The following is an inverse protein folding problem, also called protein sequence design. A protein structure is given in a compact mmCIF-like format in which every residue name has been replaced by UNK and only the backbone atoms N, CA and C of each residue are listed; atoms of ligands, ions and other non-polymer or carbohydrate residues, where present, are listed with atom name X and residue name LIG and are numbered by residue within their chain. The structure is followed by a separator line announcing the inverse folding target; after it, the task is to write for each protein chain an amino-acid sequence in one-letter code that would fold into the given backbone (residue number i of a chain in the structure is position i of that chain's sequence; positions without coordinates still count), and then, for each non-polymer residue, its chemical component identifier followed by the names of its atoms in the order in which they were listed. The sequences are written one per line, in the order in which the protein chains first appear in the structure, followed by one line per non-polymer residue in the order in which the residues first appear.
data_IF_074123569804
#
_entry.id   IF_074123569804
#
_cell.length_a   1.000
_cell.length_b   1.000
_cell.length_c   1.000
_cell.angle_alpha   90.00
_cell.angle_beta   90.00
_cell.angle_gamma   90.00
#
_symmetry.space_group_name_H-M   'P 1'
#
loop_
_entity.id
_entity.type
_entity.pdbx_description
1 polymer ?
#
# COMPACT_ATOMS: atom_id res chain seq x y z
N UNK A 1 20.20 -12.44 -11.30
CA UNK A 1 19.43 -12.29 -10.21
C UNK A 1 18.52 -10.30 -10.55
N UNK A 2 17.23 -9.88 -9.97
CA UNK A 2 17.01 -9.21 -9.96
C UNK A 2 17.25 -8.47 -8.27
N UNK A 3 17.32 -7.30 -8.05
CA UNK A 3 16.95 -6.99 -6.53
C UNK A 3 16.01 -5.60 -6.78
N UNK A 4 15.04 -5.64 -6.01
CA UNK A 4 14.10 -4.61 -6.20
C UNK A 4 13.98 -3.53 -4.72
N UNK A 5 13.96 -2.41 -4.89
CA UNK A 5 13.95 -1.70 -3.59
C UNK A 5 12.51 -0.81 -3.65
N UNK A 6 11.75 -0.90 -2.39
CA UNK A 6 10.73 -0.14 -2.16
C UNK A 6 10.93 0.95 -1.35
N UNK A 7 10.32 2.27 -1.17
CA UNK A 7 10.24 3.29 -0.52
C UNK A 7 8.93 4.23 -0.42
N UNK A 8 8.15 3.82 -1.00
CA UNK A 8 7.16 4.76 -1.97
C UNK A 8 5.90 5.26 -0.33
N UNK A 9 6.37 4.65 0.13
CA UNK A 9 5.31 5.40 1.99
C UNK A 9 6.35 5.44 2.96
N UNK A 10 5.67 3.87 3.81
CA UNK A 10 6.37 3.74 5.10
C UNK A 10 6.79 2.42 5.36
N UNK A 11 7.07 1.93 4.45
CA UNK A 11 8.08 0.70 4.43
C UNK A 11 8.85 1.06 3.34
N UNK A 12 10.26 0.32 4.18
CA UNK A 12 11.75 -0.12 3.56
C UNK A 12 11.42 -1.36 3.49
N UNK A 13 11.89 -1.47 1.64
CA UNK A 13 11.76 -3.11 1.37
C UNK A 13 13.29 -3.44 0.54
N UNK A 14 13.58 -4.51 0.39
CA UNK A 14 14.38 -5.28 -0.24
C UNK A 14 13.94 -6.87 -0.68
N UNK A 15 13.87 -7.04 -1.86
CA UNK A 15 13.63 -8.51 -2.63
C UNK A 15 14.41 -9.01 -3.52
N UNK A 16 14.59 -10.07 -3.40
CA UNK A 16 15.78 -10.81 -4.66
C UNK A 16 15.05 -11.64 -5.37
N UNK A 17 14.97 -11.68 -6.69
CA UNK A 17 14.19 -12.29 -7.26
C UNK A 17 15.72 -13.17 -8.33
N UNK A 18 14.80 -14.60 -8.60
CA UNK A 18 15.30 -15.08 -9.95
C UNK A 18 15.35 -14.64 -10.83
N UNK A 19 15.86 -15.37 -11.96
CA UNK A 19 15.32 -14.70 -13.47
C UNK A 19 14.38 -15.66 -13.74
N UNK A 20 13.65 -16.64 -13.44
CA UNK A 20 13.29 -17.45 -13.53
C UNK A 20 11.85 -16.99 -12.79
N UNK A 21 12.23 -15.77 -11.94
CA UNK A 21 10.59 -15.36 -11.53
C UNK A 21 10.47 -15.94 -10.04
N UNK A 22 11.39 -16.62 -9.29
CA UNK A 22 11.35 -17.41 -8.19
C UNK A 22 11.98 -15.88 -7.03
N UNK A 23 11.12 -15.83 -5.81
CA UNK A 23 11.53 -14.85 -4.84
C UNK A 23 12.76 -15.71 -3.63
N UNK A 24 13.28 -15.52 -3.97
CA UNK A 24 14.70 -15.49 -2.98
C UNK A 24 15.11 -15.47 -1.68
N UNK A 25 14.57 -14.29 -1.27
CA UNK A 25 14.66 -13.42 -0.35
C UNK A 25 14.04 -12.01 -0.61
N UNK A 26 13.33 -11.97 0.62
CA UNK A 26 12.67 -10.41 1.41
C UNK A 26 13.35 -9.77 2.61
N UNK A 27 13.65 -8.73 3.08
CA UNK A 27 13.91 -8.31 3.52
C UNK A 27 12.91 -6.38 4.16
N UNK A 28 11.85 -6.68 5.03
CA UNK A 28 10.94 -5.49 5.30
C UNK A 28 11.57 -4.66 6.52
N UNK A 29 11.10 -3.70 6.54
CA UNK A 29 10.82 -2.87 8.00
C UNK A 29 9.83 -2.19 7.67
N UNK A 30 8.82 -2.03 8.48
CA UNK A 30 7.75 -1.02 8.78
C UNK A 30 7.81 0.06 9.92
N UNK A 31 7.10 1.20 9.09
CA UNK A 31 7.76 2.23 9.83
C UNK A 31 5.96 2.63 10.92
N UNK A 32 5.41 1.63 10.35
CA UNK A 32 3.85 1.60 11.20
C UNK A 32 4.12 2.03 12.81
N UNK A 33 4.57 1.31 13.27
CA UNK A 33 5.12 1.83 15.08
C UNK A 33 5.03 3.17 15.17
N UNK A 34 5.81 3.67 14.53
CA UNK A 34 6.98 4.89 14.42
C UNK A 34 5.47 6.22 13.96
N UNK A 35 5.06 5.83 13.11
CA UNK A 35 3.97 6.87 12.25
C UNK A 35 2.55 6.79 13.72
N UNK A 36 2.43 5.46 14.28
CA UNK A 36 1.11 5.18 15.03
C UNK A 36 1.46 6.38 16.66
N UNK A 37 2.65 6.87 16.86
CA UNK A 37 2.51 7.76 17.67
C UNK A 37 2.24 9.18 17.13
N UNK A 38 2.06 9.45 15.92
CA UNK A 38 0.79 10.56 15.20
C UNK A 38 -0.10 10.77 14.48
N UNK A 39 -0.84 8.83 14.94
CA UNK A 39 -1.67 8.83 14.24
C UNK A 39 -1.92 8.97 12.94
N UNK A 40 -0.85 8.48 11.91
CA UNK A 40 -0.77 8.46 10.93
C UNK A 40 0.66 8.58 10.28
N UNK A 41 0.33 8.60 8.49
CA UNK A 41 1.75 8.83 8.07
C UNK A 41 2.91 10.09 8.19
N UNK A 42 3.62 10.55 8.65
CA UNK A 42 4.18 11.58 8.49
C UNK A 42 5.52 11.67 7.48
N UNK A 43 5.62 12.55 6.38
CA UNK A 43 6.31 12.53 5.54
C UNK A 43 7.50 12.64 5.83
N UNK A 44 7.99 13.21 6.64
CA UNK A 44 9.11 14.05 6.84
C UNK A 44 10.14 12.70 7.59
N UNK A 45 9.15 12.41 8.57
CA UNK A 45 9.51 10.80 9.39
C UNK A 45 9.77 9.74 8.77
N UNK A 46 8.66 9.74 7.19
CA UNK A 46 9.32 8.54 7.03
C UNK A 46 10.55 8.90 5.90
N UNK A 47 11.10 9.63 5.41
CA UNK A 47 12.11 10.31 4.74
C UNK A 47 13.22 9.56 5.69
N UNK A 48 13.40 10.40 6.47
CA UNK A 48 14.32 9.81 7.50
C UNK A 48 14.34 8.04 8.03
N UNK A 49 13.84 7.71 8.62
CA UNK A 49 13.19 6.23 8.50
C UNK A 49 13.74 5.56 7.38
N UNK A 50 13.84 5.76 5.95
CA UNK A 50 13.95 5.09 5.12
C UNK A 50 15.41 4.86 4.84
N UNK A 51 16.42 6.61 4.95
CA UNK A 51 17.61 6.89 5.15
C UNK A 51 18.50 5.67 6.16
N UNK A 52 17.95 5.80 7.03
CA UNK A 52 18.19 4.61 7.93
C UNK A 52 18.27 3.04 8.19
N UNK A 53 17.05 2.87 7.54
CA UNK A 53 16.96 1.33 7.02
C UNK A 53 17.52 0.77 6.43
N UNK A 54 17.44 1.44 4.89
CA UNK A 54 18.32 0.64 3.59
C UNK A 54 19.67 -0.31 4.21
N UNK A 55 20.29 0.37 4.35
CA UNK A 55 21.84 -0.04 4.80
C UNK A 55 21.68 -1.03 5.93
N UNK A 56 20.96 -1.52 7.38
CA UNK A 56 20.86 -2.28 7.96
C UNK A 56 19.96 -3.52 7.35
N UNK A 57 18.89 -3.32 5.82
CA UNK A 57 18.21 -4.22 4.95
C UNK A 57 19.24 -4.78 4.14
N UNK A 58 20.43 -4.13 3.06
CA UNK A 58 21.22 -4.44 2.46
C UNK A 58 22.18 -5.20 3.40
N UNK A 59 22.52 -5.12 4.13
CA UNK A 59 23.40 -5.84 5.10
C UNK A 59 22.79 -7.10 5.76
N UNK A 60 21.75 -7.40 6.02
CA UNK A 60 20.92 -8.23 6.20
C UNK A 60 20.81 -9.50 4.92
N UNK A 61 20.70 -9.26 3.68
CA UNK A 61 20.68 -9.72 2.34
C UNK A 61 22.34 -10.09 2.25
N UNK A 62 22.82 -9.48 2.20
CA UNK A 62 24.29 -9.44 2.29
C UNK A 62 24.98 -10.57 2.98
N UNK A 63 24.43 -11.10 3.97
CA UNK A 63 24.67 -12.00 4.61
C UNK A 63 24.24 -13.45 4.37
N UNK A 64 23.34 -13.14 3.64
CA UNK A 64 22.47 -14.37 2.82
C UNK A 64 22.76 -14.46 1.33
N UNK A 65 23.71 -13.64 0.81
CA UNK A 65 23.47 -13.44 -0.48
C UNK A 65 24.81 -12.72 -1.06
N UNK A 66 25.75 -13.30 -2.14
CA UNK A 66 26.68 -12.61 -2.38
C UNK A 66 26.47 -11.27 -3.21
N UNK A 67 25.19 -10.21 -3.00
CA UNK A 67 24.80 -9.52 -3.83
C UNK A 67 25.35 -8.99 -5.22
N UNK A 68 27.01 -8.19 -4.82
CA UNK A 68 27.52 -7.79 -6.13
C UNK A 68 27.99 -8.44 -7.38
N UNK A 69 27.68 -9.95 -6.63
CA UNK A 69 28.22 -10.98 -8.04
C UNK A 69 26.71 -11.55 -8.63
N UNK A 70 25.99 -11.77 -8.12
CA UNK A 70 24.40 -12.21 -8.56
C UNK A 70 23.14 -11.50 -8.69
N UNK A 71 23.61 -10.06 -8.33
CA UNK A 71 22.49 -9.28 -9.04
C UNK A 71 23.20 -8.72 -10.68
N UNK A 72 22.03 -8.80 -11.56
CA UNK A 72 22.48 -8.27 -12.90
C UNK A 72 21.43 -7.12 -13.06
N UNK A 73 20.70 -6.70 -12.56
CA UNK A 73 19.48 -5.69 -12.34
C UNK A 73 18.99 -5.19 -11.46
N UNK A 74 18.62 -3.95 -10.85
CA UNK A 74 17.96 -3.29 -9.85
C UNK A 74 16.58 -3.18 -10.26
N UNK A 75 15.42 -3.31 -9.69
CA UNK A 75 14.23 -2.48 -9.69
C UNK A 75 13.94 -1.90 -8.63
N UNK A 76 13.55 -0.68 -8.72
CA UNK A 76 13.52 0.16 -7.84
C UNK A 76 11.81 1.33 -8.20
N UNK A 77 10.62 1.18 -7.15
CA UNK A 77 10.03 1.96 -7.27
C UNK A 77 10.24 3.65 -7.42
N UNK A 78 9.10 4.43 -8.64
CA UNK A 78 9.53 5.32 -8.91
C UNK A 78 7.95 6.54 -8.85
N UNK A 79 7.31 5.84 -7.89
CA UNK A 79 5.88 6.23 -7.86
C UNK A 79 4.79 5.55 -8.70
N UNK A 80 3.23 6.25 -8.32
CA UNK A 80 3.49 6.88 -7.30
C UNK A 80 3.60 6.60 -5.75
N UNK A 81 3.45 7.75 -4.99
CA UNK A 81 3.98 7.69 -3.25
C UNK A 81 5.12 9.16 -3.21
N UNK A 82 5.28 9.27 -1.93
CA UNK A 82 5.76 10.41 -1.27
C UNK A 82 6.95 10.87 -1.92
N UNK A 83 7.18 12.07 -2.19
CA UNK A 83 8.30 12.21 -3.29
C UNK A 83 9.42 12.17 -2.41
N UNK A 84 10.22 12.01 -1.23
CA UNK A 84 10.67 12.10 -0.41
C UNK A 84 11.51 11.05 -0.04
N UNK A 85 10.65 9.79 0.14
CA UNK A 85 10.65 8.39 0.02
C UNK A 85 11.07 7.79 -1.09
N UNK A 86 10.50 8.10 -2.27
CA UNK A 86 10.93 7.39 -3.72
C UNK A 86 12.11 8.13 -3.68
N UNK A 87 12.50 9.23 -3.53
CA UNK A 87 13.88 9.99 -3.96
C UNK A 87 15.09 9.36 -3.03
N UNK A 88 14.86 8.76 -1.69
CA UNK A 88 15.84 7.60 -0.97
C UNK A 88 15.98 6.45 -2.03
N UNK A 89 14.96 5.91 -2.02
CA UNK A 89 15.03 4.43 -2.52
C UNK A 89 15.61 4.53 -4.19
N UNK A 90 15.47 5.47 -5.07
CA UNK A 90 15.96 5.68 -6.28
C UNK A 90 17.45 6.44 -5.94
N UNK A 91 18.11 7.04 -4.96
CA UNK A 91 19.09 7.03 -4.93
C UNK A 91 20.27 5.89 -4.60
N UNK A 92 19.28 5.31 -3.61
CA UNK A 92 20.26 4.12 -2.81
C UNK A 92 20.13 2.94 -4.55
N UNK A 93 19.34 2.90 -5.39
CA UNK A 93 19.16 2.20 -6.13
C UNK A 93 20.16 2.88 -7.34
N UNK A 94 20.33 3.61 -7.59
CA UNK A 94 21.35 4.36 -8.59
C UNK A 94 22.76 3.96 -8.06
N UNK A 95 23.27 4.48 -6.53
CA UNK A 95 24.50 4.01 -5.68
C UNK A 95 24.77 2.71 -6.49
N UNK A 96 23.73 1.57 -5.95
CA UNK A 96 23.86 0.01 -5.89
C UNK A 96 24.28 -0.22 -7.45
N UNK A 97 23.48 0.35 -8.57
CA UNK A 97 24.00 0.21 -9.98
C UNK A 97 25.28 0.67 -10.62
N UNK A 98 25.59 1.73 -9.94
CA UNK A 98 26.76 2.42 -10.38
C UNK A 98 28.22 1.55 -9.29
N UNK A 99 27.83 0.86 -8.27
CA UNK A 99 28.75 0.06 -7.92
C UNK A 99 29.13 -0.90 -8.00
N UNK A 100 27.89 -1.62 -8.75
CA UNK A 100 28.04 -3.21 -9.22
C UNK A 100 27.60 -3.11 -10.40
N UNK A 101 27.91 -1.63 -11.07
CA UNK A 101 27.71 -1.76 -12.74
C UNK A 101 26.86 -2.37 -13.68
N UNK A 102 25.70 -2.09 -12.84
CA UNK A 102 23.98 -2.63 -12.81
C UNK A 102 23.18 -1.72 -13.80
N UNK A 103 22.31 -2.50 -14.41
CA UNK A 103 21.15 -1.45 -14.62
C UNK A 103 20.19 -1.05 -13.72
N UNK A 104 19.68 0.10 -13.82
CA UNK A 104 18.53 0.01 -12.71
C UNK A 104 17.43 0.41 -13.58
N UNK A 105 16.18 0.08 -13.17
CA UNK A 105 14.61 0.32 -14.02
C UNK A 105 13.59 0.80 -12.60
N UNK A 106 13.15 1.18 -13.30
CA UNK A 106 11.95 2.57 -12.37
C UNK A 106 10.90 1.50 -12.70
N UNK A 107 10.37 1.17 -11.58
CA UNK A 107 8.93 0.28 -11.71
C UNK A 107 7.72 1.07 -10.78
N UNK A 108 6.72 0.93 -11.69
CA UNK A 108 5.17 2.23 -11.14
C UNK A 108 4.89 0.68 -10.00
N UNK A 109 4.66 1.72 -8.40
CA UNK A 109 3.65 1.10 -7.24
C UNK A 109 2.41 0.84 -7.71
N UNK A 110 2.10 0.80 -8.18
CA UNK A 110 0.64 0.30 -8.25
C UNK A 110 0.63 -0.73 -9.44
N UNK A 111 1.49 -1.08 -10.38
CA UNK A 111 1.51 -2.21 -10.76
C UNK A 111 2.44 -2.86 -10.21
N UNK A 112 3.23 -3.13 -9.33
CA UNK A 112 3.50 -3.99 -8.48
C UNK A 112 2.35 -4.36 -7.71
N UNK A 113 1.56 -3.45 -7.00
CA UNK A 113 0.34 -4.42 -6.22
C UNK A 113 -0.39 -5.07 -7.49
N UNK A 114 -0.57 -4.50 -8.43
CA UNK A 114 -1.67 -5.23 -9.71
C UNK A 114 -1.24 -6.68 -9.88
N UNK A 115 0.00 -6.76 -9.84
CA UNK A 115 0.91 -7.95 -10.30
C UNK A 115 1.17 -9.00 -9.27
N UNK A 116 1.17 -8.46 -7.56
CA UNK A 116 1.58 -9.20 -6.32
C UNK A 116 0.48 -10.59 -6.58
N UNK A 117 -0.37 -10.52 -6.48
CA UNK A 117 -2.04 -11.14 -6.63
C UNK A 117 -1.59 -12.39 -7.15
N UNK A 118 -0.59 -12.61 -8.57
CA UNK A 118 0.15 -13.76 -9.21
C UNK A 118 1.14 -14.00 -8.22
N UNK A 119 2.09 -13.46 -7.48
CA UNK A 119 3.36 -14.05 -7.31
C UNK A 119 3.16 -15.40 -6.86
N UNK A 120 2.13 -16.29 -5.90
CA UNK A 120 1.60 -17.65 -5.39
C UNK A 120 1.61 -18.22 -6.83
N UNK A 121 1.30 -18.21 -7.80
CA UNK A 121 1.27 -19.16 -8.94
C UNK A 121 2.53 -19.14 -9.93
N UNK A 122 3.14 -18.17 -9.64
CA UNK A 122 4.70 -17.88 -9.82
C UNK A 122 5.35 -19.36 -9.29
N UNK A 123 4.90 -19.42 -8.16
CA UNK A 123 5.83 -20.75 -7.60
C UNK A 123 5.24 -22.34 -8.26
N UNK A 124 4.60 -22.15 -8.98
CA UNK A 124 3.40 -23.53 -9.34
C UNK A 124 4.71 -23.64 -10.69
N UNK A 125 4.55 -25.11 -11.56
CA UNK A 125 5.55 -25.41 -12.49
C UNK A 125 4.52 -24.87 -13.96
N UNK A 126 3.48 -24.31 -13.80
CA UNK A 126 2.35 -23.82 -14.90
C UNK A 126 2.11 -22.68 -15.13
N UNK A 127 2.94 -21.23 -14.74
CA UNK A 127 2.22 -20.47 -14.62
C UNK A 127 2.30 -19.76 -16.36
N UNK A 128 0.34 -19.49 -16.84
CA UNK A 128 0.64 -18.84 -18.20
C UNK A 128 -0.24 -17.57 -18.14
N UNK A 129 -0.02 -15.95 -18.22
CA UNK A 129 -0.76 -15.14 -18.32
C UNK A 129 -1.80 -15.15 -18.80
N UNK A 130 -1.81 -15.77 -20.15
CA UNK A 130 -2.81 -16.26 -20.79
C UNK A 130 -4.37 -16.33 -19.85
N UNK A 131 -4.20 -17.42 -19.04
CA UNK A 131 -5.12 -18.39 -17.85
C UNK A 131 -5.99 -17.48 -17.03
N UNK A 132 -5.33 -16.69 -16.82
CA UNK A 132 -5.26 -15.36 -16.18
C UNK A 132 -6.50 -13.84 -16.69
N UNK A 133 -6.11 -13.79 -18.07
CA UNK A 133 -6.25 -12.44 -18.97
C UNK A 133 -7.44 -12.63 -19.51
N UNK A 134 -7.90 -11.75 -19.41
CA UNK A 134 -8.22 -10.14 -19.19
C UNK A 134 -8.26 -10.22 -17.31
N UNK A 135 -7.81 -9.44 -17.01
CA UNK A 135 -8.24 -9.91 -15.31
C UNK A 135 -8.79 -8.35 -14.73
N UNK A 136 -10.20 -8.02 -14.09
CA UNK A 136 -9.93 -6.85 -13.65
C UNK A 136 -9.66 -6.70 -11.71
N UNK A 137 -9.47 -5.99 -11.55
CA UNK A 137 -8.41 -5.74 -10.13
C UNK A 137 -9.01 -4.48 -9.83
N UNK A 138 -9.39 -4.83 -8.08
CA UNK A 138 -9.51 -3.17 -7.33
C UNK A 138 -8.41 -3.09 -6.12
N UNK A 139 -7.41 -2.17 -6.51
CA UNK A 139 -6.41 -1.80 -5.49
C UNK A 139 -7.27 -1.40 -4.44
N UNK A 140 -7.26 -0.89 -2.83
CA UNK A 140 -7.79 -0.54 -1.66
C UNK A 140 -6.34 -0.99 -0.77
N UNK A 141 -5.98 0.23 -0.14
CA UNK A 141 -4.75 0.55 0.67
C UNK A 141 -4.91 1.86 1.05
N UNK A 142 -4.28 2.16 2.07
CA UNK A 142 -4.43 3.53 2.83
C UNK A 142 -3.69 4.58 1.85
N UNK A 143 -3.44 4.42 0.74
CA UNK A 143 -2.95 5.80 -0.47
C UNK A 143 -3.59 5.45 -1.64
N UNK A 144 -4.44 4.48 -2.14
CA UNK A 144 -4.81 4.19 -3.30
C UNK A 144 -6.01 3.65 -3.33
N UNK A 145 -7.28 4.35 -3.88
CA UNK A 145 -8.68 3.18 -4.20
C UNK A 145 -8.39 3.23 -6.07
N UNK A 146 -8.29 1.85 -6.50
CA UNK A 146 -8.35 2.06 -7.94
C UNK A 146 -9.01 0.77 -8.38
N UNK A 147 -9.89 1.38 -9.65
CA UNK A 147 -10.35 -0.42 -9.87
C UNK A 147 -9.70 -0.09 -11.56
N UNK A 148 -9.07 -1.01 -11.84
CA UNK A 148 -8.32 -1.55 -13.13
C UNK A 148 -8.34 -2.71 -13.56
N UNK A 149 -8.22 -2.44 -15.39
CA UNK A 149 -8.31 -3.71 -16.06
C UNK A 149 -6.61 -3.83 -16.66
N UNK A 150 -6.52 -5.40 -16.58
CA UNK A 150 -5.03 -6.18 -17.50
C UNK A 150 -5.44 -6.73 -18.68
N UNK A 151 -5.03 -6.31 -19.72
CA UNK A 151 -5.47 -7.31 -20.94
C UNK A 151 -3.79 -8.39 -21.23
N UNK A 152 -4.41 -8.61 -22.29
CA UNK A 152 -3.30 -10.13 -22.43
C UNK A 152 -1.97 -9.53 -22.76
N UNK A 153 -2.25 -8.49 -23.09
CA UNK A 153 -0.72 -7.73 -23.20
C UNK A 153 0.10 -7.17 -22.04
N UNK A 154 -0.68 -7.54 -20.94
CA UNK A 154 -0.26 -7.34 -19.68
C UNK A 154 -0.02 -5.13 -19.34
N UNK A 155 -1.31 -4.76 -20.38
CA UNK A 155 -1.47 -3.13 -20.50
C UNK A 155 -2.49 -3.11 -19.01
N UNK A 156 -2.17 -1.83 -18.25
CA UNK A 156 -2.89 -1.89 -16.75
C UNK A 156 -3.46 -0.42 -17.16
N UNK A 157 -4.60 -0.59 -17.13
CA UNK A 157 -5.85 0.14 -17.55
C UNK A 157 -6.47 0.75 -16.40
N UNK A 158 -6.51 2.21 -15.96
CA UNK A 158 -7.71 2.53 -15.15
C UNK A 158 -8.96 2.74 -15.60
N UNK A 159 -9.35 2.50 -15.14
CA UNK A 159 -10.77 2.34 -15.30
C UNK A 159 -12.05 3.26 -14.19
N UNK A 160 -11.72 2.99 -12.75
CA UNK A 160 -11.93 4.21 -11.83
C UNK A 160 -11.01 4.56 -10.66
N UNK A 161 -11.02 5.29 -10.17
CA UNK A 161 -10.11 6.02 -8.95
C UNK A 161 -10.90 6.89 -7.73
N UNK A 162 -10.30 7.20 -7.06
CA UNK A 162 -10.52 8.33 -5.67
C UNK A 162 -10.64 9.49 -6.04
N UNK A 163 -11.55 10.01 -6.45
CA UNK A 163 -11.58 11.77 -6.68
C UNK A 163 -10.92 12.45 -5.39
N UNK A 164 -11.12 12.13 -4.20
CA UNK A 164 -10.41 12.40 -2.81
C UNK A 164 -9.55 11.10 -2.11
N UNK A 165 -10.13 11.05 -0.22
CA UNK A 165 -9.52 10.42 0.11
C UNK A 165 -9.30 8.90 0.09
N UNK A 166 -8.37 7.74 -0.19
CA UNK A 166 -8.34 6.66 -0.42
C UNK A 166 -8.93 5.98 0.70
N UNK A 167 -10.01 4.17 0.44
CA UNK A 167 -10.37 3.65 1.00
C UNK A 167 -10.04 3.92 2.53
N UNK A 168 -8.85 3.05 2.14
CA UNK A 168 -7.89 2.72 3.83
C UNK A 168 -7.88 4.23 4.74
N UNK A 169 -6.99 5.39 3.66
CA UNK A 169 -7.36 6.68 4.56
C UNK A 169 -8.96 7.14 5.35
N UNK A 170 -9.34 6.91 4.49
CA UNK A 170 -11.10 7.50 5.45
C UNK A 170 -11.24 6.21 6.37
N UNK A 171 -10.62 5.19 6.34
CA UNK A 171 -11.19 4.16 7.35
C UNK A 171 -10.30 4.60 8.49
N UNK A 172 -9.11 4.87 8.18
CA UNK A 172 -8.65 5.21 9.93
C UNK A 172 -8.49 6.57 9.86
N UNK A 173 -8.69 7.55 9.31
CA UNK A 173 -9.60 8.63 10.06
C UNK A 173 -10.75 8.51 10.71
N UNK A 174 -11.46 7.64 10.20
CA UNK A 174 -12.62 7.44 10.87
C UNK A 174 -12.14 6.56 12.52
N UNK A 175 -11.65 5.75 12.00
CA UNK A 175 -11.18 4.63 13.26
C UNK A 175 -10.80 6.07 14.68
N UNK A 176 -9.89 7.17 13.64
CA UNK A 176 -9.60 7.73 14.96
C UNK A 176 -10.13 8.58 15.60
N UNK A 177 -11.43 8.76 14.91
CA UNK A 177 -12.67 9.70 15.32
C UNK A 177 -13.91 8.72 16.45
N UNK A 178 -13.29 7.68 15.86
CA UNK A 178 -13.89 6.57 16.75
C UNK A 178 -12.85 6.10 18.55
N UNK A 179 -11.72 6.90 18.36
CA UNK A 179 -10.69 6.40 19.07
C UNK A 179 -10.14 5.61 19.26
N UNK A 180 -9.88 4.64 17.95
CA UNK A 180 -9.32 3.71 18.07
C UNK A 180 -7.87 4.26 17.21
N UNK A 181 -6.97 3.28 17.74
CA UNK A 181 -5.63 3.51 17.54
C UNK A 181 -4.95 3.03 15.93
N UNK A 182 -4.17 3.65 15.82
CA UNK A 182 -3.44 3.53 14.34
C UNK A 182 -2.38 2.23 14.36
N UNK A 183 -2.52 1.38 12.87
CA UNK A 183 -3.76 1.43 11.59
C UNK A 183 -4.90 1.34 12.28
N UNK A 184 -6.22 2.06 11.60
CA UNK A 184 -7.73 2.23 12.12
C UNK A 184 -8.03 1.30 11.69
N UNK A 185 -8.05 0.59 10.29
CA UNK A 185 -8.82 0.03 9.30
C UNK A 185 -9.62 -1.53 9.45
N UNK A 186 -8.47 -1.89 10.15
CA UNK A 186 -8.33 -3.58 10.61
C UNK A 186 -9.26 -3.32 11.97
N UNK A 187 -8.79 -2.22 12.63
CA UNK A 187 -9.58 -2.72 14.44
C UNK A 187 -11.38 -2.09 13.77
N UNK A 188 -11.52 -0.98 12.87
CA UNK A 188 -12.77 -1.11 12.58
C UNK A 188 -13.20 -1.82 11.81
N UNK A 189 -12.94 -3.05 11.34
CA UNK A 189 -13.60 -3.72 10.51
C UNK A 189 -13.57 -5.30 11.55
N UNK A 190 -12.78 -5.11 12.75
CA UNK A 190 -13.27 -6.26 14.03
C UNK A 190 -14.32 -5.55 14.95
N UNK A 191 -14.44 -4.33 15.12
CA UNK A 191 -15.58 -3.64 16.03
C UNK A 191 -16.74 -3.96 15.31
N UNK A 192 -16.54 -3.66 13.98
CA UNK A 192 -18.42 -3.72 13.30
C UNK A 192 -18.95 -4.87 12.85
N UNK A 193 -18.36 -6.28 13.63
CA UNK A 193 -18.70 -7.65 12.95
C UNK A 193 -19.85 -7.48 14.21
N UNK A 194 -19.48 -6.91 15.68
CA UNK A 194 -20.97 -7.04 16.53
C UNK A 194 -21.68 -5.63 15.89
N UNK A 195 -21.57 -5.11 15.04
CA UNK A 195 -22.28 -3.73 14.93
C UNK A 195 -23.77 -4.22 13.67
N UNK A 196 -24.52 -3.85 13.95
CA UNK A 196 -25.92 -3.66 13.63
C UNK A 196 -25.33 -1.88 11.79
N UNK A 197 -25.65 -2.69 10.60
CA UNK A 197 -25.43 -1.62 9.76
C UNK A 197 -26.02 -0.62 9.21
N UNK A 198 -27.22 -1.33 10.19
CA UNK A 198 -28.91 -0.42 9.56
C UNK A 198 -28.75 0.94 10.97
N UNK A 199 -27.84 0.73 11.79
CA UNK A 199 -28.31 1.48 12.92
C UNK A 199 -28.39 2.94 12.57
N UNK A 200 -27.09 3.36 11.99
CA UNK A 200 -26.88 5.06 11.31
C UNK A 200 -26.95 5.18 9.69
N UNK A 201 -27.36 6.27 8.75
CA UNK A 201 -27.25 6.11 7.53
C UNK A 201 -26.03 7.17 7.65
N UNK A 202 -25.12 6.78 6.47
CA UNK A 202 -24.33 7.49 6.35
C UNK A 202 -24.36 7.54 4.63
N UNK A 203 -23.83 9.36 4.18
CA UNK A 203 -24.26 9.34 2.60
C UNK A 203 -23.44 8.33 1.56
N UNK A 204 -24.05 8.13 0.55
CA UNK A 204 -23.09 6.87 -0.75
C UNK A 204 -22.61 8.20 -1.41
N UNK A 205 -21.60 8.14 -2.05
CA UNK A 205 -20.54 8.87 -2.63
C UNK A 205 -21.49 8.37 -4.11
N UNK A 206 -21.73 9.23 -4.85
CA UNK A 206 -22.14 9.12 -6.50
C UNK A 206 -23.36 8.60 -6.39
N UNK A 207 -24.74 8.59 -6.26
CA UNK A 207 -25.56 8.45 -5.84
C UNK A 207 -26.61 7.59 -7.93
N UNK A 208 -25.82 8.50 -8.54
CA UNK A 208 -26.17 8.47 -10.06
C UNK A 208 -25.37 6.88 -10.70
N UNK A 209 -25.81 6.15 -11.54
CA UNK A 209 -25.03 5.10 -11.78
C UNK A 209 -23.93 5.26 -13.06
N UNK A 210 -23.72 6.44 -13.00
CA UNK A 210 -23.22 6.61 -14.49
C UNK A 210 -21.80 7.11 -14.03
N UNK A 211 -21.50 7.49 -12.83
CA UNK A 211 -20.00 7.93 -13.03
C UNK A 211 -18.76 6.44 -12.25
N UNK A 212 -17.90 6.31 -12.56
CA UNK A 212 -16.93 5.53 -12.52
C UNK A 212 -16.16 5.85 -12.12
N UNK A 213 -16.23 6.14 -10.21
CA UNK A 213 -15.23 6.60 -9.92
C UNK A 213 -15.36 6.26 -8.35
N UNK A 214 -14.65 6.91 -7.34
CA UNK A 214 -14.60 6.51 -5.97
C UNK A 214 -14.77 7.90 -5.04
N UNK A 215 -15.31 7.99 -3.96
CA UNK A 215 -14.96 9.01 -2.99
C UNK A 215 -15.61 8.66 -1.28
N UNK A 216 -14.69 8.74 -0.83
CA UNK A 216 -14.61 8.46 0.51
C UNK A 216 -14.65 9.66 1.62
N UNK A 217 -13.70 10.63 1.41
CA UNK A 217 -14.06 11.88 2.43
C UNK A 217 -15.15 12.66 3.07
N UNK A 218 -16.50 12.11 1.91
CA UNK A 218 -17.70 12.92 2.55
C UNK A 218 -18.12 11.86 3.63
N UNK A 219 -17.99 10.22 3.33
CA UNK A 219 -18.16 9.80 5.17
C UNK A 219 -17.58 9.83 5.72
N UNK A 220 -16.15 10.32 5.93
CA UNK A 220 -15.38 10.69 6.89
C UNK A 220 -15.74 11.79 7.84
N UNK A 221 -16.58 12.84 7.14
CA UNK A 221 -16.95 14.35 7.32
C UNK A 221 -18.15 14.08 7.72
N UNK A 222 -19.24 13.03 7.21
CA UNK A 222 -20.50 12.69 7.81
C UNK A 222 -20.40 12.63 9.37
N UNK A 223 -19.57 11.18 9.23
CA UNK A 223 -19.22 10.84 10.57
C UNK A 223 -18.86 11.68 11.89
N UNK A 224 -17.98 12.47 11.34
CA UNK A 224 -17.41 13.87 12.24
C UNK A 224 -18.32 14.77 12.27
N UNK A 225 -19.34 14.73 12.02
CA UNK A 225 -20.49 15.54 12.30
C UNK A 225 -21.24 15.19 12.96
N UNK A 226 -21.58 13.52 12.70
CA UNK A 226 -22.80 13.21 13.65
C UNK A 226 -22.15 12.99 15.32
N UNK A 227 -20.65 12.61 15.57
CA UNK A 227 -20.15 13.41 16.60
C UNK A 227 -19.77 14.15 17.45
N UNK A 228 -19.82 15.30 16.74
CA UNK A 228 -19.57 16.51 17.09
C UNK A 228 -20.19 16.75 18.30
N UNK A 229 -21.69 16.59 18.72
CA UNK A 229 -22.22 17.15 20.18
C UNK A 229 -22.33 15.37 20.70
N UNK A 230 -21.42 14.23 21.03
CA UNK A 230 -21.23 13.09 21.96
C UNK A 230 -20.27 13.18 22.55
N UNK A 231 -20.53 12.19 23.48
CA UNK A 231 -19.64 11.73 24.27
C UNK A 231 -18.83 10.96 24.43
N UNK A 232 -17.35 10.86 24.86
CA UNK A 232 -16.50 9.52 24.42
C UNK A 232 -17.62 8.03 25.10
N UNK A 233 -18.15 8.51 26.15
CA UNK A 233 -19.22 7.20 26.59
C UNK A 233 -20.18 6.96 25.45
N UNK A 234 -21.04 7.77 25.00
CA UNK A 234 -21.82 7.33 23.89
C UNK A 234 -21.35 7.15 22.48
N UNK A 235 -20.03 7.45 22.00
CA UNK A 235 -19.21 7.35 20.85
C UNK A 235 -18.59 5.58 21.29
N UNK A 236 -18.23 4.87 22.69
CA UNK A 236 -18.04 3.71 23.09
C UNK A 236 -19.20 2.75 23.22
N UNK A 237 -20.18 3.28 23.23
CA UNK A 237 -21.52 2.71 23.49
C UNK A 237 -21.94 2.36 21.88
N UNK A 238 -22.34 3.25 20.96
CA UNK A 238 -22.56 2.66 19.91
C UNK A 238 -21.04 2.85 18.67
N UNK A 239 -19.87 2.50 19.00
CA UNK A 239 -18.73 1.86 18.79
C UNK A 239 -19.13 0.90 17.20
N UNK A 240 -19.22 -0.34 17.69
CA UNK A 240 -19.54 -1.24 16.82
C UNK A 240 -20.52 -1.00 15.49
N UNK A 241 -21.96 -0.38 16.21
CA UNK A 241 -22.82 -0.02 14.94
C UNK A 241 -22.14 1.34 13.84
N UNK A 242 -21.33 2.20 14.83
CA UNK A 242 -20.77 3.24 13.79
C UNK A 242 -19.57 2.81 13.21
N UNK A 243 -19.04 1.64 13.52
CA UNK A 243 -18.38 0.89 12.16
C UNK A 243 -18.81 -0.19 11.43
N UNK A 244 -20.29 -0.40 11.69
CA UNK A 244 -20.53 -1.71 10.75
C UNK A 244 -21.51 -0.54 9.59
#
# INVERSE_FOLDING_TARGET
MWLALESSCDESALALMSKQGELLGEWIHSQVDRHAEYGGVVPDLAVGEHLNNFVPLLKLASEEFDLPKMVTSIAVTRGPGLVGCLGIGISYAKTLGLLWNVPVFGVNHLRGHAFSVFMPSFLGNHFEWQDYMPHLGLLVSGGNTVLFSLDISLDLKVIAETVDDAAGEALDKGAKLLGMPYPGGAKMEESAKDGNPKAFDFPLAFPEKNELKFSFSGLKTSLFYKLNNWTESEVELNKADLSA
#
